data_IF_829986473367
#
_entry.id   IF_829986473367
#
_cell.length_a   1.000
_cell.length_b   1.000
_cell.length_c   1.000
_cell.angle_alpha   90.00
_cell.angle_beta   90.00
_cell.angle_gamma   90.00
#
_symmetry.space_group_name_H-M   'P 1'
#
loop_
_entity.id
_entity.type
_entity.pdbx_description
1 polymer ?
#
# COMPACT_ATOMS: atom_id res chain seq x y z
N UNK A 1 16.72 -8.35 19.77
CA UNK A 1 15.38 -9.05 20.76
C UNK A 1 14.84 -9.78 19.88
N UNK A 2 14.37 -11.04 20.22
CA UNK A 2 13.43 -11.61 19.40
C UNK A 2 11.96 -11.78 19.37
N UNK A 3 11.13 -11.89 18.38
CA UNK A 3 9.72 -11.71 18.28
C UNK A 3 9.11 -12.91 17.72
N UNK A 4 8.44 -13.51 17.90
CA UNK A 4 7.16 -14.85 16.95
C UNK A 4 5.99 -14.15 16.88
N UNK A 5 5.52 -14.07 15.48
CA UNK A 5 4.35 -14.19 14.99
C UNK A 5 3.42 -15.06 15.43
N UNK A 6 2.19 -15.40 15.65
CA UNK A 6 1.47 -16.30 16.42
C UNK A 6 0.29 -15.39 15.66
N UNK A 7 -0.50 -15.91 14.55
CA UNK A 7 -1.49 -15.93 13.55
C UNK A 7 -2.57 -16.99 13.97
N UNK A 8 -3.77 -17.07 14.62
CA UNK A 8 -4.40 -17.80 14.79
C UNK A 8 -6.06 -17.31 14.05
N UNK A 9 -6.37 -18.48 13.57
CA UNK A 9 -7.42 -18.53 12.45
C UNK A 9 -7.48 -19.79 11.44
N UNK A 10 -8.13 -21.09 11.02
CA UNK A 10 -8.42 -21.98 10.86
C UNK A 10 -8.80 -21.38 9.05
N UNK A 11 -9.12 -20.18 8.83
CA UNK A 11 -9.40 -19.77 7.59
C UNK A 11 -7.53 -19.72 6.82
N UNK A 12 -6.64 -19.21 7.65
CA UNK A 12 -5.31 -19.01 7.17
C UNK A 12 -4.62 -20.67 6.93
N UNK A 13 -5.14 -21.35 8.02
CA UNK A 13 -4.81 -23.08 7.54
C UNK A 13 -4.94 -23.64 5.92
N UNK A 14 -6.68 -23.46 5.87
CA UNK A 14 -7.38 -23.81 4.70
C UNK A 14 -6.84 -22.90 3.62
N UNK A 15 -6.33 -21.94 3.79
CA UNK A 15 -5.76 -21.03 2.66
C UNK A 15 -6.47 -19.92 1.75
N UNK A 16 -7.66 -19.80 2.65
CA UNK A 16 -8.71 -19.11 1.67
C UNK A 16 -8.92 -17.51 1.83
N UNK A 17 -7.39 -17.29 3.11
CA UNK A 17 -7.06 -16.30 3.16
C UNK A 17 -5.59 -16.20 3.54
N UNK A 18 -4.87 -15.13 2.84
CA UNK A 18 -3.63 -15.01 2.36
C UNK A 18 -2.83 -14.33 4.35
N UNK A 19 -1.89 -14.89 4.97
CA UNK A 19 -1.27 -14.14 5.87
C UNK A 19 -0.47 -12.97 5.58
N UNK A 20 -1.23 -11.86 5.43
CA UNK A 20 -0.88 -10.31 4.94
C UNK A 20 -0.34 -9.83 6.78
N UNK A 21 -0.96 -10.42 7.58
CA UNK A 21 -0.44 -9.63 8.81
C UNK A 21 1.25 -10.13 9.17
N UNK A 22 1.24 -11.22 9.11
CA UNK A 22 2.59 -11.26 9.16
C UNK A 22 3.39 -10.90 8.31
N UNK A 23 3.26 -10.43 7.26
CA UNK A 23 4.23 -9.86 6.55
C UNK A 23 4.24 -8.58 6.99
N UNK A 24 3.28 -7.69 7.46
CA UNK A 24 2.94 -6.16 7.87
C UNK A 24 4.11 -6.03 9.09
N UNK A 25 3.95 -7.00 10.11
CA UNK A 25 4.53 -7.08 11.31
C UNK A 25 6.13 -7.37 11.32
N UNK A 26 6.14 -8.34 10.23
CA UNK A 26 7.62 -8.36 9.98
C UNK A 26 8.43 -7.20 9.76
N UNK A 27 7.90 -6.64 8.39
CA UNK A 27 8.14 -4.88 7.93
C UNK A 27 8.80 -4.44 8.94
N UNK A 28 7.42 -4.28 10.10
CA UNK A 28 7.56 -3.32 11.01
C UNK A 28 8.41 -3.48 12.33
N UNK A 29 8.34 -4.92 12.92
CA UNK A 29 9.38 -5.16 13.87
C UNK A 29 10.97 -5.30 13.33
N UNK A 30 11.37 -5.52 11.79
CA UNK A 30 12.46 -5.08 11.33
C UNK A 30 12.78 -3.73 11.53
N UNK A 31 11.81 -2.90 10.90
CA UNK A 31 11.87 -1.44 11.12
C UNK A 31 12.51 -0.75 12.38
N UNK A 32 12.49 -1.40 13.77
CA UNK A 32 12.70 -1.53 14.85
C UNK A 32 14.15 -2.14 15.66
N UNK A 33 14.70 -2.73 14.59
CA UNK A 33 15.68 -3.85 15.29
C UNK A 33 15.21 -4.91 16.08
N UNK A 34 13.76 -5.22 16.09
CA UNK A 34 13.15 -6.51 16.39
C UNK A 34 13.46 -7.73 15.46
N UNK A 35 13.97 -9.28 15.90
CA UNK A 35 14.08 -9.94 14.93
C UNK A 35 13.00 -10.65 15.06
N UNK A 36 12.26 -11.45 13.48
CA UNK A 36 11.38 -12.35 13.05
C UNK A 36 12.13 -13.61 12.46
N UNK A 37 12.52 -14.64 13.29
CA UNK A 37 12.62 -16.08 12.98
C UNK A 37 11.96 -16.78 12.77
N UNK A 38 10.27 -16.48 13.39
CA UNK A 38 9.37 -17.73 13.34
C UNK A 38 7.89 -16.92 12.75
N UNK A 39 7.18 -17.51 12.06
CA UNK A 39 5.60 -17.25 11.96
C UNK A 39 5.22 -18.30 12.29
N UNK A 40 3.92 -18.41 13.33
CA UNK A 40 3.10 -19.35 13.23
C UNK A 40 1.77 -19.66 12.95
N UNK A 41 1.31 -20.27 12.41
CA UNK A 41 -0.17 -20.16 12.12
C UNK A 41 -0.89 -21.50 12.74
N UNK A 42 -2.44 -21.25 13.35
CA UNK A 42 -2.63 -22.14 14.37
C UNK A 42 -3.90 -22.16 14.01
N UNK A 43 -4.97 -22.97 13.91
CA UNK A 43 -6.28 -22.98 13.49
C UNK A 43 -6.95 -22.59 15.07
N UNK A 44 -8.58 -22.47 15.07
CA UNK A 44 -9.12 -22.05 16.09
C UNK A 44 -9.04 -23.31 17.15
N UNK A 45 -8.05 -23.45 17.76
CA UNK A 45 -8.19 -24.56 18.71
C UNK A 45 -7.55 -24.44 19.98
N UNK A 46 -8.01 -24.24 21.00
CA UNK A 46 -7.50 -24.42 22.92
C UNK A 46 -5.59 -24.96 22.94
N UNK A 47 -6.10 -26.54 22.06
CA UNK A 47 -4.80 -27.20 22.33
C UNK A 47 -3.64 -27.08 21.97
N UNK A 48 -4.03 -27.00 20.28
CA UNK A 48 -2.99 -26.48 19.45
C UNK A 48 -2.40 -24.89 19.93
N UNK A 49 -3.07 -24.11 20.09
CA UNK A 49 -2.69 -22.77 20.51
C UNK A 49 -1.70 -22.84 21.77
N UNK A 50 -2.19 -23.34 22.82
CA UNK A 50 -1.52 -23.95 24.15
C UNK A 50 -0.11 -24.33 23.54
N UNK A 51 -0.24 -25.34 22.72
CA UNK A 51 1.29 -26.07 22.41
C UNK A 51 2.09 -25.27 21.03
N UNK A 52 1.39 -24.11 20.59
CA UNK A 52 2.32 -23.44 19.85
C UNK A 52 3.06 -22.01 20.97
N UNK A 53 2.20 -21.62 21.77
CA UNK A 53 2.66 -20.50 22.70
C UNK A 53 3.94 -21.43 23.58
N UNK A 54 3.88 -22.28 24.13
CA UNK A 54 5.01 -23.16 24.73
C UNK A 54 6.16 -23.28 24.18
N UNK A 55 5.96 -23.52 22.06
CA UNK A 55 7.35 -23.06 21.67
C UNK A 55 7.28 -22.36 21.32
N UNK A 56 6.61 -21.10 21.19
CA UNK A 56 7.13 -19.72 21.12
C UNK A 56 7.92 -19.02 22.12
N UNK A 57 8.07 -19.06 23.79
CA UNK A 57 8.16 -18.78 24.76
C UNK A 57 9.61 -19.42 24.83
N UNK A 58 9.99 -20.37 24.11
CA UNK A 58 11.41 -20.85 24.35
C UNK A 58 12.25 -20.57 23.36
N UNK A 59 11.55 -19.69 22.28
CA UNK A 59 12.77 -19.16 20.95
C UNK A 59 12.24 -17.59 21.02
N UNK A 60 11.31 -17.26 21.91
CA UNK A 60 11.45 -15.67 21.49
C UNK A 60 11.04 -15.09 22.47
N UNK A 61 11.73 -13.80 22.97
CA UNK A 61 11.37 -12.49 23.88
C UNK A 61 9.84 -11.82 23.92
N UNK A 62 9.84 -11.84 22.35
CA UNK A 62 7.96 -11.50 22.04
C UNK A 62 7.28 -12.15 21.30
N UNK A 63 5.80 -12.19 21.84
CA UNK A 63 4.67 -13.11 21.30
C UNK A 63 3.89 -12.26 20.90
N UNK A 64 3.52 -12.10 19.28
CA UNK A 64 2.50 -11.02 18.89
C UNK A 64 1.55 -11.90 18.33
N UNK A 65 0.13 -12.22 18.48
CA UNK A 65 -0.60 -12.71 18.16
C UNK A 65 -1.99 -12.15 17.70
N UNK A 66 -2.24 -12.55 16.24
CA UNK A 66 -3.21 -11.39 15.61
C UNK A 66 -4.67 -12.62 15.17
N UNK A 67 -5.61 -12.14 15.34
CA UNK A 67 -6.98 -12.90 15.43
C UNK A 67 -7.20 -13.61 16.74
N UNK A 68 -8.06 -14.27 16.83
CA UNK A 68 -9.38 -15.20 17.64
C UNK A 68 -9.59 -14.10 18.39
N UNK A 69 -9.90 -12.95 18.41
CA UNK A 69 -10.37 -11.81 19.26
C UNK A 69 -12.08 -10.90 19.92
N UNK A 70 -12.52 -11.66 18.58
CA UNK A 70 -13.93 -11.52 18.48
C UNK A 70 -15.01 -11.98 19.38
N UNK A 71 -15.97 -12.07 18.96
CA UNK A 71 -17.60 -12.17 19.78
C UNK A 71 -18.25 -13.85 19.85
N UNK A 72 -17.78 -14.07 18.54
CA UNK A 72 -17.66 -16.32 18.75
C UNK A 72 -16.86 -16.73 19.27
N UNK A 73 -17.39 -18.13 19.42
CA UNK A 73 -17.04 -19.75 20.02
C UNK A 73 -15.95 -20.13 19.63
N UNK A 74 -15.18 -19.50 18.35
CA UNK A 74 -13.72 -19.92 17.76
C UNK A 74 -12.60 -18.88 18.33
N UNK A 75 -13.36 -17.87 18.56
CA UNK A 75 -12.61 -16.14 18.92
C UNK A 75 -11.87 -16.81 20.70
N UNK A 76 -10.98 -17.72 20.58
CA UNK A 76 -10.18 -18.47 21.65
C UNK A 76 -8.85 -17.78 22.10
N UNK A 77 -8.47 -16.91 21.64
CA UNK A 77 -6.75 -16.12 21.56
C UNK A 77 -7.00 -15.94 23.23
N UNK A 78 -7.71 -14.88 23.71
CA UNK A 78 -7.73 -14.30 24.84
C UNK A 78 -7.84 -15.50 26.04
N UNK A 79 -8.81 -16.17 25.98
CA UNK A 79 -8.89 -17.24 27.08
C UNK A 79 -7.82 -17.86 27.26
N UNK A 80 -7.14 -18.77 26.17
CA UNK A 80 -5.76 -19.53 25.87
C UNK A 80 -5.06 -18.69 26.81
N UNK A 81 -4.51 -17.56 26.48
CA UNK A 81 -2.97 -16.50 26.69
C UNK A 81 -3.63 -16.47 28.54
N UNK A 82 -4.49 -16.22 28.65
CA UNK A 82 -4.73 -15.92 30.23
C UNK A 82 -4.87 -17.04 30.64
N UNK A 83 -5.06 -18.27 30.26
CA UNK A 83 -4.78 -19.70 30.86
C UNK A 83 -2.95 -19.88 31.38
N UNK A 84 -2.26 -19.53 30.03
CA UNK A 84 -1.42 -19.80 30.18
C UNK A 84 -0.16 -19.05 30.88
N UNK A 85 -0.52 -17.30 30.73
CA UNK A 85 0.15 -16.47 31.67
C UNK A 85 -0.71 -16.68 33.06
N UNK A 86 -1.48 -17.46 33.53
CA UNK A 86 -1.71 -17.13 34.77
C UNK A 86 -2.47 -16.18 35.30
N UNK A 87 -3.62 -15.06 34.36
CA UNK A 87 -3.83 -14.02 34.39
C UNK A 87 -5.35 -14.48 34.58
N UNK A 88 -6.27 -13.31 34.95
CA UNK A 88 -7.76 -13.23 34.80
C UNK A 88 -8.11 -12.43 33.38
N UNK A 89 -9.10 -12.17 33.01
CA UNK A 89 -9.87 -11.20 32.35
C UNK A 89 -10.57 -10.50 32.92
N UNK A 90 -10.70 -9.32 32.86
CA UNK A 90 -11.23 -8.23 33.20
C UNK A 90 -12.12 -7.35 32.15
N UNK A 91 -12.77 -6.70 32.33
CA UNK A 91 -13.37 -5.81 31.40
C UNK A 91 -13.09 -4.29 30.94
N UNK A 92 -12.50 -4.29 30.08
CA UNK A 92 -12.22 -2.72 29.61
C UNK A 92 -13.57 -1.78 29.60
N UNK A 93 -13.53 -0.81 30.81
CA UNK A 93 -14.71 -0.17 30.43
C UNK A 93 -15.20 0.74 29.39
N UNK A 94 -13.66 1.70 28.75
CA UNK A 94 -13.27 1.81 27.56
C UNK A 94 -13.60 1.38 26.19
N UNK A 95 -13.56 0.63 26.05
CA UNK A 95 -13.55 -0.64 25.25
C UNK A 95 -15.40 -0.98 25.04
N UNK A 96 -15.60 -1.58 26.28
CA UNK A 96 -17.05 -1.88 26.29
C UNK A 96 -17.94 -0.63 26.32
N UNK A 97 -17.71 0.27 26.35
CA UNK A 97 -18.49 2.02 26.08
C UNK A 97 -18.93 2.08 24.36
N UNK A 98 -17.38 1.89 24.30
CA UNK A 98 -17.41 2.34 22.79
C UNK A 98 -17.55 1.68 21.27
N UNK A 99 -17.44 0.05 22.36
CA UNK A 99 -18.35 -1.13 21.40
C UNK A 99 -20.07 -1.00 21.54
N UNK A 100 -20.36 -0.53 22.81
CA UNK A 100 -22.00 -0.16 22.95
C UNK A 100 -22.40 1.26 22.08
N UNK A 101 -21.71 2.61 22.13
CA UNK A 101 -21.78 3.24 20.84
C UNK A 101 -22.07 3.26 19.95
N UNK A 102 -20.79 1.98 19.34
CA UNK A 102 -21.30 1.62 17.93
C UNK A 102 -22.02 0.96 17.73
N UNK A 103 -23.02 0.20 18.36
CA UNK A 103 -24.27 -0.73 18.39
C UNK A 103 -25.22 0.67 18.30
N UNK A 104 -25.17 1.64 19.10
CA UNK A 104 -26.27 2.78 19.03
C UNK A 104 -26.33 3.12 18.11
N UNK A 105 -25.17 4.15 17.36
CA UNK A 105 -24.44 4.42 16.23
C UNK A 105 -25.27 3.96 15.17
N UNK A 106 -25.35 2.72 15.13
CA UNK A 106 -25.36 2.21 13.71
C UNK A 106 -27.34 1.43 13.58
N UNK A 107 -27.61 1.34 15.09
CA UNK A 107 -28.64 0.62 14.82
C UNK A 107 -29.02 -0.50 15.31
N UNK A 108 -28.02 -1.21 15.33
CA UNK A 108 -28.26 -2.64 15.58
C UNK A 108 -27.88 -3.20 16.89
N UNK A 109 -28.62 -4.07 17.20
CA UNK A 109 -29.16 -4.96 18.68
C UNK A 109 -27.85 -5.28 19.41
N UNK A 110 -27.34 -4.66 20.40
CA UNK A 110 -26.07 -5.44 21.38
C UNK A 110 -26.27 -6.49 21.61
N UNK A 111 -25.82 -7.72 22.02
CA UNK A 111 -26.07 -8.96 22.58
C UNK A 111 -24.92 -8.77 23.42
N UNK A 112 -25.08 -10.36 24.29
CA UNK A 112 -23.85 -10.03 25.53
C UNK A 112 -22.78 -11.03 25.07
N UNK A 113 -22.88 -11.32 23.90
CA UNK A 113 -21.12 -12.40 23.50
C UNK A 113 -20.58 -10.85 22.67
N UNK A 114 -20.82 -9.76 22.19
CA UNK A 114 -20.16 -8.72 22.10
C UNK A 114 -19.40 -8.10 23.29
N UNK A 115 -20.09 -8.15 24.33
CA UNK A 115 -19.45 -7.93 26.11
C UNK A 115 -17.83 -8.51 25.66
N UNK A 116 -17.91 -10.29 25.18
CA UNK A 116 -16.17 -10.88 25.27
C UNK A 116 -15.53 -9.92 24.46
N UNK A 117 -15.91 -9.19 23.48
CA UNK A 117 -14.38 -8.70 22.93
C UNK A 117 -13.90 -7.40 23.65
N UNK A 118 -14.60 -7.34 24.71
CA UNK A 118 -14.10 -5.79 25.89
C UNK A 118 -13.12 -6.82 27.01
N UNK A 119 -12.82 -8.29 26.93
CA UNK A 119 -12.21 -8.70 27.87
C UNK A 119 -10.75 -8.43 27.44
N UNK A 120 -10.01 -8.41 28.66
CA UNK A 120 -8.32 -7.93 28.18
C UNK A 120 -7.44 -8.52 29.63
N UNK A 121 -6.52 -8.75 29.18
CA UNK A 121 -5.52 -9.83 30.50
C UNK A 121 -5.55 -8.69 31.19
N UNK A 122 -5.83 -9.10 32.62
CA UNK A 122 -5.60 -8.41 33.80
C UNK A 122 -4.15 -7.63 33.75
N UNK A 123 -3.78 -6.37 33.48
CA UNK A 123 -2.46 -5.90 34.11
C UNK A 123 -2.04 -5.42 32.59
N UNK A 124 -2.63 -5.71 31.59
CA UNK A 124 -2.29 -5.35 30.16
C UNK A 124 -1.98 -3.83 30.20
N UNK A 125 -1.64 -3.26 29.24
CA UNK A 125 -1.84 -1.85 28.24
C UNK A 125 -2.80 -2.18 27.95
N UNK A 126 -3.95 -1.56 27.76
CA UNK A 126 -5.15 -1.65 26.67
C UNK A 126 -4.68 -0.86 25.21
N UNK A 127 -5.10 -1.58 24.35
CA UNK A 127 -5.00 -0.77 22.70
C UNK A 127 -6.05 -0.80 22.15
N UNK A 128 -6.61 1.02 21.71
CA UNK A 128 -7.88 1.20 21.28
C UNK A 128 -7.97 0.54 19.59
N UNK A 129 -9.33 0.03 19.54
CA UNK A 129 -9.63 -0.04 18.53
C UNK A 129 -10.63 0.90 17.72
N UNK A 130 -9.92 1.93 16.84
CA UNK A 130 -10.75 2.72 16.49
C UNK A 130 -11.53 2.43 14.70
N UNK A 131 -11.02 1.19 14.37
CA UNK A 131 -11.83 0.58 13.59
C UNK A 131 -12.28 -0.39 13.68
N UNK A 132 -12.58 -1.23 14.51
CA UNK A 132 -13.26 -2.06 15.66
C UNK A 132 -13.83 -2.12 16.60
N UNK A 133 -13.79 -3.36 17.29
CA UNK A 133 -14.47 -3.43 18.12
C UNK A 133 -13.85 -4.68 19.59
N UNK A 134 -13.00 -5.02 18.93
CA UNK A 134 -11.72 -5.84 20.00
C UNK A 134 -10.78 -4.94 20.22
N UNK A 135 -10.53 -4.66 21.12
CA UNK A 135 -9.10 -4.00 21.44
C UNK A 135 -8.18 -4.87 21.02
N UNK A 136 -6.98 -4.36 21.27
CA UNK A 136 -5.82 -4.97 21.49
C UNK A 136 -5.14 -5.17 22.21
N UNK A 137 -4.11 -5.33 23.18
CA UNK A 137 -3.25 -5.26 24.70
C UNK A 137 -2.29 -5.83 24.45
N UNK A 138 -1.23 -5.44 24.92
CA UNK A 138 0.40 -5.97 25.65
C UNK A 138 0.73 -6.08 26.84
N UNK A 139 0.80 -7.12 27.31
CA UNK A 139 1.12 -7.72 29.11
C UNK A 139 2.89 -7.95 28.63
N UNK A 140 3.15 -7.49 29.64
CA UNK A 140 4.96 -8.07 30.66
C UNK A 140 4.29 -9.00 31.52
N UNK A 141 4.94 -10.22 31.36
CA UNK A 141 4.58 -11.33 32.30
C UNK A 141 6.04 -12.34 32.10
N UNK A 142 6.97 -12.55 33.50
CA UNK A 142 7.84 -13.88 33.33
C UNK A 142 8.84 -13.53 31.82
N UNK A 143 9.73 -12.19 32.11
CA UNK A 143 10.40 -11.65 31.48
C UNK A 143 9.91 -11.52 29.55
N UNK A 144 8.86 -11.97 29.41
CA UNK A 144 8.24 -11.80 27.94
C UNK A 144 7.01 -10.95 28.08
N UNK A 145 6.86 -10.34 26.51
CA UNK A 145 5.91 -9.54 25.81
C UNK A 145 5.09 -10.50 25.19
N UNK A 146 3.94 -10.09 25.47
CA UNK A 146 2.50 -10.86 24.70
C UNK A 146 1.73 -9.76 24.44
N UNK A 147 1.48 -9.54 22.99
CA UNK A 147 0.70 -8.66 22.25
C UNK A 147 -0.57 -9.65 21.36
N UNK A 148 -1.94 -8.92 22.07
CA UNK A 148 -2.46 -9.66 21.01
C UNK A 148 -3.36 -8.11 20.28
N UNK A 149 -3.45 -8.68 18.85
CA UNK A 149 -4.21 -7.59 17.80
C UNK A 149 -5.36 -8.49 17.55
N UNK A 150 -6.03 -7.66 16.60
CA UNK A 150 -6.91 -8.26 15.67
C UNK A 150 -6.79 -8.60 14.85
N UNK A 151 -7.90 -9.50 14.73
CA UNK A 151 -7.17 -10.52 12.94
C UNK A 151 -7.18 -9.11 11.73
N UNK A 152 -8.19 -8.76 11.61
CA UNK A 152 -8.76 -7.94 10.01
C UNK A 152 -7.41 -6.95 10.11
N UNK A 153 -6.80 -6.90 8.37
CA UNK A 153 -5.59 -5.69 8.49
C UNK A 153 -5.95 -4.42 8.61
N UNK A 154 -7.03 -3.99 8.03
CA UNK A 154 -7.87 -2.46 8.38
C UNK A 154 -8.29 -2.24 10.11
N UNK A 155 -7.81 -3.13 11.10
CA UNK A 155 -8.00 -2.66 12.49
C UNK A 155 -6.62 -2.74 12.79
N UNK A 156 -5.87 -4.31 12.60
CA UNK A 156 -4.67 -4.13 13.18
C UNK A 156 -3.36 -3.09 13.04
N UNK A 157 -3.55 -3.09 11.65
CA UNK A 157 -2.23 -2.24 10.89
C UNK A 157 -2.57 -0.77 12.38
N UNK A 158 -3.83 -0.33 11.61
CA UNK A 158 -3.73 1.30 12.52
C UNK A 158 -3.16 0.85 13.63
N UNK A 159 -3.93 0.06 14.65
CA UNK A 159 -3.16 -0.13 15.71
C UNK A 159 -2.15 -0.42 16.50
N UNK A 160 -1.45 -1.28 15.15
CA UNK A 160 -0.16 -1.56 15.06
C UNK A 160 0.66 -0.32 15.48
N UNK A 161 0.60 0.79 14.26
CA UNK A 161 1.24 2.12 14.00
C UNK A 161 1.17 3.14 14.92
N UNK A 162 -0.24 3.34 16.15
CA UNK A 162 -0.84 3.85 17.02
C UNK A 162 0.12 3.29 18.57
N UNK A 163 -0.16 2.43 18.77
CA UNK A 163 0.14 1.44 20.31
C UNK A 163 0.92 0.95 20.10
N UNK A 164 1.68 -0.33 19.33
CA UNK A 164 2.22 -1.37 19.40
C UNK A 164 3.76 -0.81 19.17
N UNK A 165 3.94 -0.13 17.82
CA UNK A 165 5.21 0.40 18.20
C UNK A 165 5.61 1.44 18.90
N UNK A 166 4.96 2.42 19.48
CA UNK A 166 5.47 3.09 20.46
C UNK A 166 5.81 2.26 22.16
N UNK A 167 5.00 1.39 21.92
CA UNK A 167 4.80 0.47 23.29
C UNK A 167 6.50 -0.74 23.33
N UNK A 168 6.49 -1.37 21.94
CA UNK A 168 7.78 -1.91 21.78
C UNK A 168 8.76 -1.12 21.34
N UNK A 169 9.09 0.28 21.58
CA UNK A 169 10.38 1.03 21.34
C UNK A 169 10.76 1.36 23.14
N UNK A 170 9.77 0.89 23.82
CA UNK A 170 10.38 1.22 25.11
C UNK A 170 10.63 0.32 25.71
N UNK A 171 10.38 -1.31 25.21
CA UNK A 171 10.99 -2.15 25.37
C UNK A 171 12.13 -2.62 24.72
N UNK A 172 12.77 -1.97 23.56
CA UNK A 172 14.19 -2.19 23.01
C UNK A 172 14.92 -0.93 23.51
N UNK A 173 16.46 -1.78 24.07
CA UNK A 173 17.05 -1.07 24.46
C UNK A 173 18.41 -0.73 23.76
N UNK A 174 18.71 -0.60 22.04
CA UNK A 174 19.47 -0.81 21.11
C UNK A 174 19.50 0.46 20.35
N UNK A 175 20.04 0.12 19.09
CA UNK A 175 20.10 0.46 18.21
C UNK A 175 19.08 0.64 16.97
N UNK A 176 18.64 1.89 16.45
CA UNK A 176 17.17 1.89 15.84
C UNK A 176 17.50 1.82 14.52
N UNK A 177 17.18 0.71 12.97
CA UNK A 177 16.66 0.77 12.18
C UNK A 177 16.10 2.49 11.31
N UNK A 178 16.70 2.53 10.87
CA UNK A 178 16.21 4.14 9.69
C UNK A 178 16.25 3.55 8.21
N UNK A 179 15.28 3.92 7.40
CA UNK A 179 15.30 3.51 6.26
C UNK A 179 14.52 4.62 5.02
N UNK A 180 14.98 4.56 4.07
CA UNK A 180 14.38 5.48 3.54
C UNK A 180 14.21 4.87 1.83
N UNK A 181 13.19 4.73 1.12
CA UNK A 181 13.19 4.00 0.01
C UNK A 181 13.32 5.55 -1.09
N UNK A 182 13.88 5.14 -1.90
CA UNK A 182 14.10 6.28 -2.76
C UNK A 182 13.31 5.50 -4.55
N UNK A 183 12.63 6.50 -4.83
CA UNK A 183 11.71 5.53 -5.78
C UNK A 183 12.11 6.75 -7.20
N UNK A 184 12.24 5.27 -8.45
CA UNK A 184 12.50 5.58 -9.48
C UNK A 184 12.06 5.33 -10.62
N UNK A 185 11.67 5.69 -11.83
CA UNK A 185 10.33 5.59 -13.13
C UNK A 185 11.39 6.08 -14.25
N UNK A 186 10.88 5.47 -15.48
CA UNK A 186 11.68 5.25 -16.60
C UNK A 186 13.04 4.45 -16.84
N UNK A 187 13.52 3.60 -15.94
CA UNK A 187 14.67 2.61 -15.79
C UNK A 187 14.20 1.14 -15.08
N UNK A 188 14.83 0.22 -15.99
CA UNK A 188 14.42 -0.90 -15.91
C UNK A 188 15.69 -1.42 -14.79
N UNK A 189 14.95 -2.57 -13.72
CA UNK A 189 15.38 -2.85 -12.58
C UNK A 189 17.54 -3.49 -12.87
N UNK A 190 17.30 -3.83 -13.99
CA UNK A 190 18.74 -4.46 -14.42
C UNK A 190 19.17 -3.15 -14.79
N UNK A 191 19.01 -2.47 -15.33
CA UNK A 191 19.77 -0.87 -16.06
C UNK A 191 20.00 -0.29 -14.60
N UNK A 192 19.08 -0.05 -13.60
CA UNK A 192 19.30 0.67 -11.89
C UNK A 192 20.48 -0.13 -11.47
N UNK A 193 20.30 -0.90 -11.35
CA UNK A 193 21.07 -1.94 -10.74
C UNK A 193 22.87 -1.56 -11.33
N UNK A 194 23.17 -1.98 -12.64
CA UNK A 194 24.38 -2.18 -13.15
C UNK A 194 24.97 -0.56 -12.93
N UNK A 195 24.03 0.66 -13.03
CA UNK A 195 24.61 2.07 -12.60
C UNK A 195 24.90 2.12 -11.28
N UNK A 196 24.37 1.59 -10.41
CA UNK A 196 24.87 1.78 -8.73
C UNK A 196 25.64 0.74 -7.94
N UNK A 197 25.70 -0.45 -8.82
CA UNK A 197 26.20 -1.73 -8.40
C UNK A 197 27.79 -1.50 -7.46
N UNK A 198 28.71 -1.22 -7.82
CA UNK A 198 30.10 -0.78 -6.95
C UNK A 198 29.37 -0.33 -5.57
N UNK A 199 28.15 0.40 -5.36
CA UNK A 199 27.74 1.22 -4.38
C UNK A 199 26.80 0.35 -3.79
N UNK A 200 26.06 -0.86 -4.42
CA UNK A 200 25.80 -1.57 -3.87
C UNK A 200 26.93 -3.19 -2.74
N UNK A 201 28.18 -3.23 -3.88
CA UNK A 201 29.33 -3.86 -3.44
C UNK A 201 29.81 -3.31 -2.49
N UNK A 202 30.30 -2.41 -2.06
CA UNK A 202 30.46 -1.47 -1.13
C UNK A 202 30.29 -1.16 -0.07
N UNK A 203 28.65 -1.38 0.16
CA UNK A 203 27.83 -0.73 1.34
C UNK A 203 28.43 -1.22 2.28
N UNK A 204 27.93 -0.96 3.50
CA UNK A 204 28.44 -1.07 5.20
C UNK A 204 26.87 -0.76 5.91
N UNK A 205 27.09 0.36 6.29
CA UNK A 205 26.38 1.55 6.93
C UNK A 205 25.95 2.54 6.75
N UNK A 206 25.66 3.19 5.56
CA UNK A 206 23.90 2.36 5.36
C UNK A 206 23.81 1.01 4.36
N UNK A 207 23.14 -0.08 4.27
CA UNK A 207 23.02 -1.13 3.37
C UNK A 207 22.03 -0.70 2.57
N UNK A 208 22.31 -0.66 0.93
CA UNK A 208 21.51 -0.70 -0.03
C UNK A 208 20.98 -1.58 -1.05
N UNK A 209 19.47 -1.89 -0.48
CA UNK A 209 18.84 -2.85 -1.25
C UNK A 209 17.77 -2.59 -2.61
N UNK A 210 17.88 -2.64 -3.72
CA UNK A 210 17.11 -2.95 -4.77
C UNK A 210 16.08 -3.89 -4.57
N UNK A 211 14.87 -3.22 -4.94
CA UNK A 211 13.08 -3.36 -4.68
C UNK A 211 12.46 -3.24 -6.43
N UNK A 212 11.97 -4.56 -6.67
CA UNK A 212 11.34 -3.80 -7.95
C UNK A 212 9.50 -4.32 -7.72
N UNK A 213 9.32 -3.19 -8.22
CA UNK A 213 7.85 -3.30 -8.08
C UNK A 213 6.77 -3.51 -9.47
N UNK A 214 6.07 -3.99 -9.79
CA UNK A 214 5.59 -3.93 -11.37
C UNK A 214 5.62 -3.02 -11.82
N UNK A 215 6.37 -2.06 -12.75
CA UNK A 215 6.62 -1.06 -13.47
C UNK A 215 7.09 0.20 -13.13
N UNK A 216 7.83 -0.19 -11.53
CA UNK A 216 8.81 1.19 -10.98
C UNK A 216 9.43 0.06 -10.21
N UNK A 217 10.96 0.71 -9.82
CA UNK A 217 11.83 0.40 -9.39
C UNK A 217 12.43 1.26 -8.14
N UNK A 218 12.65 0.75 -6.86
CA UNK A 218 12.67 1.50 -5.57
C UNK A 218 14.48 0.69 -5.14
N UNK A 219 14.85 1.64 -4.51
CA UNK A 219 16.07 1.54 -3.47
C UNK A 219 16.26 1.46 -2.16
N UNK A 220 15.85 0.78 -1.26
CA UNK A 220 15.99 1.30 0.23
C UNK A 220 17.27 1.29 0.78
N UNK A 221 17.53 2.63 1.27
CA UNK A 221 18.69 2.45 2.00
C UNK A 221 18.16 2.19 3.36
N UNK A 222 18.77 1.63 4.45
CA UNK A 222 18.56 1.26 5.42
C UNK A 222 20.02 1.93 6.79
N UNK A 223 19.77 2.14 7.37
CA UNK A 223 21.06 2.69 8.72
C UNK A 223 20.19 2.31 9.83
N UNK A 224 22.01 1.67 10.27
CA UNK A 224 21.42 1.12 12.12
C UNK A 224 22.00 2.06 12.76
N UNK A 225 21.34 2.85 13.57
CA UNK A 225 21.83 3.85 14.81
C UNK A 225 21.69 4.08 15.89
N UNK A 226 22.16 3.92 17.13
CA UNK A 226 21.32 4.84 18.38
C UNK A 226 20.93 6.37 18.24
N UNK A 227 21.17 7.06 17.30
CA UNK A 227 21.01 8.60 16.85
C UNK A 227 20.12 8.54 15.68
N UNK A 228 18.91 9.13 15.31
CA UNK A 228 18.48 9.45 14.08
C UNK A 228 19.07 10.58 13.13
N UNK A 229 19.70 11.25 13.91
CA UNK A 229 20.28 12.20 12.85
C UNK A 229 21.37 11.92 12.18
N UNK A 230 22.50 11.25 12.92
CA UNK A 230 23.82 10.27 12.53
C UNK A 230 23.14 9.02 11.48
N UNK A 231 21.62 8.55 12.19
CA UNK A 231 21.30 7.77 10.61
C UNK A 231 20.92 8.17 9.53
N UNK A 232 20.54 8.95 9.64
CA UNK A 232 19.89 9.99 8.60
C UNK A 232 20.87 10.77 7.88
N UNK A 233 22.16 11.11 8.27
CA UNK A 233 23.41 11.45 7.70
C UNK A 233 24.11 10.94 6.92
N UNK A 234 23.90 9.52 7.65
CA UNK A 234 24.80 8.06 6.65
C UNK A 234 23.71 8.12 5.49
N UNK A 235 22.48 7.95 5.50
CA UNK A 235 21.44 7.81 3.92
C UNK A 235 22.08 8.49 3.40
N UNK A 236 21.84 10.06 3.76
CA UNK A 236 22.00 10.97 2.65
C UNK A 236 23.33 11.12 2.27
N UNK A 237 24.37 10.55 2.40
CA UNK A 237 25.50 10.40 1.44
C UNK A 237 25.71 9.65 1.00
N UNK A 238 24.81 8.06 1.23
CA UNK A 238 24.73 6.75 -0.15
C UNK A 238 23.72 7.38 -0.83
N UNK A 239 22.63 8.50 -0.53
CA UNK A 239 21.46 8.74 -1.63
C UNK A 239 21.99 9.87 -2.59
N UNK A 240 23.09 10.86 -1.93
CA UNK A 240 23.88 11.83 -2.83
C UNK A 240 24.41 10.94 -3.83
N UNK A 241 25.22 10.25 -3.66
CA UNK A 241 26.35 9.28 -4.95
C UNK A 241 25.18 8.70 -5.30
N UNK A 242 23.98 7.98 -5.40
CA UNK A 242 22.94 7.08 -6.61
C UNK A 242 22.38 8.32 -6.69
N UNK A 243 21.97 9.76 -6.69
CA UNK A 243 21.26 10.38 -7.04
C UNK A 243 22.37 11.30 -8.51
N UNK A 244 23.07 11.59 -8.21
CA UNK A 244 24.08 11.58 -9.06
C UNK A 244 24.22 10.91 -10.55
N UNK A 245 23.81 9.87 -10.46
CA UNK A 245 24.14 8.11 -11.11
C UNK A 245 23.07 8.47 -11.98
N UNK A 246 21.58 7.97 -10.99
CA UNK A 246 19.98 8.01 -11.81
C UNK A 246 18.68 9.01 -10.87
N UNK A 247 19.63 10.43 -11.26
CA UNK A 247 18.47 11.20 -10.61
C UNK A 247 17.83 11.31 -11.61
N UNK A 248 17.97 11.45 -12.98
CA UNK A 248 16.96 11.78 -14.09
C UNK A 248 15.94 11.17 -14.10
N UNK A 249 15.33 9.75 -13.12
CA UNK A 249 14.64 8.66 -13.21
C UNK A 249 13.57 8.85 -11.85
N UNK A 250 14.79 10.13 -10.50
CA UNK A 250 14.19 10.10 -9.65
C UNK A 250 12.99 10.23 -9.32
N UNK A 251 11.94 10.32 -8.62
CA UNK A 251 10.26 11.36 -8.73
C UNK A 251 10.03 11.44 -7.01
N UNK A 252 10.61 10.42 -6.11
CA UNK A 252 10.09 10.85 -4.87
C UNK A 252 10.59 9.75 -3.76
N UNK A 253 10.14 9.79 -2.53
CA UNK A 253 10.75 9.21 -1.46
C UNK A 253 9.45 8.59 -1.00
N UNK A 254 9.69 6.90 -0.29
CA UNK A 254 8.54 6.26 0.87
C UNK A 254 7.47 5.70 0.30
N UNK A 255 6.35 6.87 0.17
CA UNK A 255 4.95 6.39 -0.13
C UNK A 255 4.77 7.59 -1.22
N UNK A 256 5.85 8.67 -1.61
CA UNK A 256 5.34 9.44 -2.80
C UNK A 256 5.19 8.74 -3.80
N UNK A 257 4.22 8.01 -4.46
CA UNK A 257 3.77 7.57 -5.44
C UNK A 257 3.61 8.39 -6.92
N UNK A 258 3.86 8.69 -7.77
CA UNK A 258 3.67 9.57 -9.06
C UNK A 258 2.23 9.71 -9.40
N UNK A 259 1.25 8.74 -9.13
CA UNK A 259 0.15 10.09 -8.76
C UNK A 259 0.01 10.97 -7.66
N UNK A 260 0.13 10.88 -6.72
CA UNK A 260 0.55 11.74 -5.32
C UNK A 260 1.16 12.82 -5.70
N UNK A 261 2.39 12.38 -6.36
CA UNK A 261 3.30 13.65 -6.68
C UNK A 261 2.58 14.27 -7.93
N UNK A 262 1.51 13.73 -8.95
CA UNK A 262 0.82 14.70 -10.07
C UNK A 262 -0.06 15.84 -9.36
N UNK A 263 -1.05 15.00 -8.44
CA UNK A 263 -2.16 15.50 -8.07
C UNK A 263 -1.35 16.66 -7.22
N UNK A 264 -0.36 16.55 -6.60
CA UNK A 264 0.18 17.39 -5.75
C UNK A 264 0.40 18.83 -6.76
N UNK A 265 1.71 18.49 -7.30
CA UNK A 265 1.60 19.94 -8.83
C UNK A 265 0.13 20.24 -9.21
N UNK A 266 -0.71 19.53 -9.45
CA UNK A 266 -1.80 19.98 -10.28
C UNK A 266 -2.19 21.23 -9.40
N UNK A 267 -2.51 20.96 -7.55
CA UNK A 267 -3.15 21.51 -6.69
C UNK A 267 -1.91 22.74 -6.57
N UNK A 268 -0.70 22.55 -6.35
CA UNK A 268 -0.17 23.65 -6.70
C UNK A 268 -0.15 24.81 -7.65
N UNK A 269 -0.28 24.11 -8.71
CA UNK A 269 -0.16 25.37 -10.12
C UNK A 269 -1.75 25.75 -10.45
N UNK A 270 -3.10 25.07 -9.84
CA UNK A 270 -4.49 25.50 -10.44
C UNK A 270 -4.53 24.81 -11.42
N UNK A 271 -3.75 23.86 -11.94
CA UNK A 271 -4.67 23.24 -13.14
C UNK A 271 -5.60 22.30 -12.80
N UNK A 272 -6.33 21.74 -13.29
CA UNK A 272 -7.84 20.95 -13.41
C UNK A 272 -7.38 19.68 -14.73
N UNK A 273 -8.04 18.49 -14.12
CA UNK A 273 -7.89 17.05 -14.67
C UNK A 273 -8.87 16.32 -15.17
N UNK A 274 -9.39 16.26 -16.29
CA UNK A 274 -9.96 14.87 -16.85
C UNK A 274 -9.79 14.54 -17.27
N UNK A 275 -10.06 12.89 -17.33
CA UNK A 275 -9.75 11.79 -18.40
C UNK A 275 -10.67 11.05 -18.82
N UNK A 276 -10.10 10.38 -20.08
CA UNK A 276 -10.74 9.63 -20.96
C UNK A 276 -10.15 7.87 -21.37
N UNK A 277 -10.49 6.84 -20.59
CA UNK A 277 -10.34 5.16 -20.39
C UNK A 277 -10.82 4.59 -21.51
N UNK A 278 -10.07 3.91 -22.21
CA UNK A 278 -10.27 2.75 -22.78
C UNK A 278 -10.07 1.51 -22.35
N UNK A 279 -8.84 1.13 -22.55
CA UNK A 279 -8.17 -0.42 -21.98
C UNK A 279 -7.70 0.00 -20.67
N UNK A 280 -7.87 0.81 -20.24
CA UNK A 280 -7.71 1.22 -18.30
C UNK A 280 -9.12 0.99 -17.77
N UNK A 281 -9.92 1.24 -18.38
CA UNK A 281 -11.72 0.80 -17.79
C UNK A 281 -11.50 1.78 -16.48
N UNK A 282 -10.97 2.68 -15.95
CA UNK A 282 -11.39 3.37 -15.21
C UNK A 282 -10.08 3.51 -13.80
N UNK A 283 -9.19 2.58 -14.28
CA UNK A 283 -8.42 2.40 -13.10
C UNK A 283 -7.17 3.77 -12.88
N UNK A 284 -6.92 4.34 -13.71
CA UNK A 284 -6.08 6.22 -14.16
C UNK A 284 -7.37 6.58 -12.73
N UNK A 285 -8.81 7.13 -13.51
CA UNK A 285 -9.76 7.79 -12.52
C UNK A 285 -9.80 7.25 -11.25
N UNK A 286 -9.83 5.86 -10.43
CA UNK A 286 -9.36 5.28 -9.19
C UNK A 286 -8.40 5.82 -8.92
N UNK A 287 -7.49 5.44 -9.50
CA UNK A 287 -6.11 6.22 -8.58
C UNK A 287 -5.91 7.44 -8.43
N UNK A 288 -6.13 8.64 -9.28
CA UNK A 288 -6.82 10.08 -8.73
C UNK A 288 -7.14 9.98 -7.64
N UNK A 289 -8.52 9.44 -7.66
CA UNK A 289 -9.63 9.64 -6.64
C UNK A 289 -9.17 9.06 -5.16
N UNK A 290 -8.24 8.16 -5.34
CA UNK A 290 -7.29 7.56 -3.70
C UNK A 290 -6.42 8.63 -3.24
N UNK A 291 -6.31 10.16 -4.03
CA UNK A 291 -5.90 11.22 -3.36
C UNK A 291 -6.70 11.86 -2.66
N UNK A 292 -6.98 12.07 -1.27
CA UNK A 292 -7.77 13.11 -0.52
C UNK A 292 -7.35 14.52 -1.03
N UNK A 293 -9.01 14.77 -1.34
CA UNK A 293 -8.96 16.69 -1.53
C UNK A 293 -8.98 16.66 -3.00
N UNK A 294 -9.06 15.30 -3.91
CA UNK A 294 -8.54 15.92 -5.15
C UNK A 294 -9.98 15.99 -5.99
N UNK A 295 -11.44 16.22 -4.74
CA UNK A 295 -12.21 16.98 -5.95
C UNK A 295 -12.08 18.58 -6.24
N UNK A 296 -10.72 19.87 -5.60
CA UNK A 296 -10.29 20.43 -6.01
C UNK A 296 -10.12 20.82 -7.31
N UNK A 297 -9.55 19.53 -8.23
CA UNK A 297 -8.53 19.45 -9.38
C UNK A 297 -8.86 18.69 -10.48
N UNK A 298 -9.33 17.49 -9.73
CA UNK A 298 -9.83 16.35 -10.91
C UNK A 298 -11.58 16.53 -10.77
N UNK A 299 -12.27 17.20 -12.61
CA UNK A 299 -13.38 17.79 -13.35
C UNK A 299 -14.07 15.89 -13.08
N UNK A 300 -13.19 15.28 -13.20
CA UNK A 300 -13.77 13.41 -13.54
C UNK A 300 -13.01 13.22 -14.92
N UNK A 301 -14.22 12.04 -15.51
CA UNK A 301 -13.57 11.30 -16.86
C UNK A 301 -15.05 10.61 -17.24
N UNK A 302 -14.67 10.24 -18.59
CA UNK A 302 -15.43 9.17 -19.22
C UNK A 302 -14.66 7.89 -19.41
N UNK A 303 -15.30 6.83 -19.03
CA UNK A 303 -15.19 5.15 -19.17
C UNK A 303 -15.31 5.09 -20.90
N UNK A 304 -15.01 5.42 -22.11
CA UNK A 304 -15.06 5.10 -23.38
C UNK A 304 -14.96 3.58 -23.58
N UNK A 305 -15.40 2.73 -23.43
CA UNK A 305 -15.06 1.03 -23.57
C UNK A 305 -15.34 1.11 -24.70
N UNK A 306 -16.21 1.44 -25.55
CA UNK A 306 -17.08 1.17 -26.71
C UNK A 306 -16.57 2.73 -28.06
N UNK A 307 -16.71 2.18 -29.36
CA UNK A 307 -16.58 2.72 -29.84
C UNK A 307 -17.66 3.55 -30.17
N UNK A 308 -18.81 3.71 -30.06
CA UNK A 308 -19.91 4.55 -29.79
C UNK A 308 -19.74 5.56 -28.63
N UNK A 309 -19.12 5.43 -27.69
CA UNK A 309 -18.98 6.14 -26.62
C UNK A 309 -17.65 7.13 -26.71
N UNK A 310 -16.73 6.66 -27.74
CA UNK A 310 -16.15 7.62 -28.52
C UNK A 310 -15.93 8.65 -29.11
N UNK A 311 -17.06 7.99 -30.56
CA UNK A 311 -17.93 8.57 -31.21
C UNK A 311 -18.67 9.93 -30.50
N UNK A 312 -19.85 9.20 -29.76
CA UNK A 312 -20.78 9.94 -29.55
C UNK A 312 -21.15 10.94 -28.37
N UNK A 313 -20.22 10.25 -27.32
CA UNK A 313 -19.94 11.13 -25.76
C UNK A 313 -18.39 12.13 -26.24
N UNK A 314 -16.95 11.42 -26.32
CA UNK A 314 -15.96 12.35 -26.94
C UNK A 314 -15.53 12.81 -28.16
N UNK A 315 -17.32 12.67 -28.91
CA UNK A 315 -16.73 13.31 -30.57
C UNK A 315 -15.89 12.96 -31.35
N UNK A 316 -14.74 11.11 -31.04
CA UNK A 316 -14.14 10.99 -32.08
C UNK A 316 -14.65 10.97 -33.64
N UNK A 317 -14.29 11.39 -34.40
CA UNK A 317 -14.46 11.67 -35.69
C UNK A 317 -14.81 9.83 -36.32
N UNK A 318 -15.93 9.56 -36.83
CA UNK A 318 -16.07 8.12 -37.30
C UNK A 318 -14.81 7.75 -38.42
N UNK A 319 -14.24 8.31 -39.46
CA UNK A 319 -13.21 8.26 -40.06
C UNK A 319 -11.93 8.12 -39.66
N UNK A 320 -11.87 8.79 -38.39
CA UNK A 320 -10.32 8.43 -37.73
C UNK A 320 -10.48 6.52 -36.87
N UNK A 321 -11.94 6.49 -36.58
CA UNK A 321 -12.32 5.19 -35.89
C UNK A 321 -12.58 3.91 -37.21
N UNK A 322 -12.46 4.31 -38.38
CA UNK A 322 -12.39 3.36 -39.86
C UNK A 322 -11.13 3.42 -40.32
N UNK A 323 -10.50 4.41 -40.24
CA UNK A 323 -8.93 4.48 -40.65
C UNK A 323 -7.97 3.77 -39.76
N UNK A 324 -7.84 4.50 -39.09
CA UNK A 324 -6.44 4.96 -37.74
C UNK A 324 -6.74 3.57 -36.82
N UNK A 325 -8.01 3.39 -36.35
CA UNK A 325 -8.72 2.60 -35.24
C UNK A 325 -8.41 3.11 -33.92
N UNK A 326 -9.49 2.82 -33.00
CA UNK A 326 -9.69 2.87 -31.88
C UNK A 326 -8.10 3.36 -31.16
N UNK A 327 -7.83 2.32 -31.68
CA UNK A 327 -6.24 1.89 -30.81
C UNK A 327 -5.13 2.86 -31.87
N UNK A 328 -5.52 4.16 -32.29
CA UNK A 328 -4.20 4.73 -32.43
C UNK A 328 -3.72 5.87 -31.80
N UNK A 329 -2.45 6.62 -32.45
CA UNK A 329 -2.30 7.95 -31.93
C UNK A 329 -3.21 9.03 -32.06
N UNK A 330 -4.02 9.07 -33.39
CA UNK A 330 -5.13 9.75 -33.75
C UNK A 330 -6.46 9.84 -32.72
N UNK A 331 -6.79 8.59 -32.31
CA UNK A 331 -8.01 8.73 -31.46
C UNK A 331 -7.33 8.95 -30.49
N UNK A 332 -6.03 8.74 -29.33
CA UNK A 332 -5.74 8.98 -28.28
C UNK A 332 -5.40 10.46 -28.11
N UNK A 333 -5.15 11.66 -29.16
CA UNK A 333 -5.15 12.39 -29.26
C UNK A 333 -6.77 13.09 -29.28
N UNK A 334 -7.90 12.98 -30.21
CA UNK A 334 -9.10 13.14 -30.16
C UNK A 334 -9.81 12.73 -28.18
N UNK A 335 -9.52 11.66 -28.08
CA UNK A 335 -10.01 11.69 -26.59
C UNK A 335 -9.73 12.61 -25.74
N UNK A 336 -7.98 12.48 -25.60
CA UNK A 336 -7.58 13.93 -24.94
C UNK A 336 -8.25 15.44 -24.60
N UNK A 337 -8.07 15.82 -25.77
CA UNK A 337 -9.00 16.63 -26.55
C UNK A 337 -10.27 17.07 -26.45
N UNK A 338 -10.85 16.25 -26.45
CA UNK A 338 -12.95 16.14 -26.40
C UNK A 338 -12.99 16.02 -24.90
N UNK A 339 -12.21 15.17 -24.18
CA UNK A 339 -12.53 14.68 -22.63
C UNK A 339 -12.13 15.95 -21.59
N UNK A 340 -10.69 17.07 -22.40
CA UNK A 340 -11.22 18.67 -21.83
C UNK A 340 -12.01 19.11 -21.82
N UNK A 341 -12.31 19.07 -23.46
CA UNK A 341 -13.24 20.44 -23.80
C UNK A 341 -14.60 19.71 -22.60
N UNK A 342 -15.67 18.36 -22.72
CA UNK A 342 -16.31 18.03 -22.15
C UNK A 342 -16.32 18.38 -20.91
N UNK A 343 -15.56 17.89 -20.14
CA UNK A 343 -15.84 17.89 -18.30
C UNK A 343 -14.80 20.08 -18.47
N UNK A 344 -14.54 20.87 -19.24
CA UNK A 344 -13.90 22.41 -19.08
C UNK A 344 -12.84 22.30 -18.08
N UNK A 345 -11.86 21.19 -18.52
CA UNK A 345 -10.16 21.06 -17.58
C UNK A 345 -9.38 22.03 -18.16
N UNK A 346 -7.97 21.89 -17.53
CA UNK A 346 -6.88 22.42 -18.15
C UNK A 346 -6.44 21.33 -18.70
N UNK A 347 -6.30 20.46 -18.52
CA UNK A 347 -6.08 19.45 -18.82
C UNK A 347 -6.58 18.35 -18.82
N UNK A 348 -6.68 17.14 -20.27
CA UNK A 348 -7.00 16.05 -20.78
C UNK A 348 -6.29 15.17 -20.97
N UNK A 349 -6.11 13.98 -20.16
CA UNK A 349 -5.44 12.46 -20.15
C UNK A 349 -6.51 11.73 -20.84
N UNK A 350 -5.82 10.84 -22.32
CA UNK A 350 -6.35 9.46 -22.56
C UNK A 350 -6.04 8.19 -22.38
N UNK A 351 -6.59 7.05 -22.42
CA UNK A 351 -5.66 5.95 -22.64
C UNK A 351 -6.50 4.79 -23.56
N UNK A 352 -5.72 4.49 -24.84
CA UNK A 352 -6.54 3.72 -25.74
C UNK A 352 -5.16 2.74 -25.75
N UNK A 353 -5.63 1.49 -26.57
CA UNK A 353 -4.29 0.68 -26.26
C UNK A 353 -5.06 -1.10 -26.32
N UNK A 354 -3.86 -2.08 -26.82
CA UNK A 354 -4.56 -3.39 -26.64
C UNK A 354 -3.81 -3.97 -25.19
N UNK A 355 -5.04 -4.01 -24.20
CA UNK A 355 -4.33 -4.70 -22.74
C UNK A 355 -4.22 -6.66 -23.13
N UNK A 356 -4.61 -6.53 -23.89
CA UNK A 356 -4.64 -8.73 -24.56
C UNK A 356 -6.11 -9.56 -23.71
N UNK A 357 -5.60 -10.89 -23.89
CA UNK A 357 -4.82 -11.60 -24.37
C UNK A 357 -4.71 -11.73 -25.64
N UNK A 358 -5.89 -11.14 -26.09
CA UNK A 358 -6.17 -11.22 -27.54
C UNK A 358 -5.39 -9.67 -28.58
N UNK A 359 -5.70 -9.82 -29.60
CA UNK A 359 -4.65 -8.45 -30.40
C UNK A 359 -6.23 -8.09 -30.98
N UNK A 360 -6.01 -6.63 -30.58
CA UNK A 360 -6.94 -5.66 -31.43
C UNK A 360 -6.66 -4.60 -32.54
N UNK A 361 -7.64 -4.60 -33.51
CA UNK A 361 -7.69 -3.87 -34.51
C UNK A 361 -5.53 -4.11 -35.64
N UNK A 362 -5.48 -5.45 -35.52
CA UNK A 362 -3.74 -5.94 -36.01
C UNK A 362 -3.03 -5.41 -34.95
N UNK A 363 -3.15 -5.16 -33.82
CA UNK A 363 -1.77 -5.23 -32.92
C UNK A 363 -2.18 -5.81 -31.74
N UNK A 364 -0.82 -6.01 -31.66
CA UNK A 364 -0.82 -6.97 -30.29
C UNK A 364 -1.01 -6.41 -29.14
N UNK A 365 -1.20 -6.93 -27.77
CA UNK A 365 -1.14 -7.08 -26.23
C UNK A 365 0.31 -6.27 -25.92
N UNK A 366 -0.14 -4.80 -25.51
CA UNK A 366 0.44 -4.28 -25.40
C UNK A 366 0.99 -2.85 -25.85
N UNK A 367 0.66 -2.92 -26.99
CA UNK A 367 0.35 -1.53 -28.08
C UNK A 367 -0.41 -0.61 -27.38
N UNK A 368 0.11 0.61 -26.82
CA UNK A 368 -0.79 1.30 -26.12
C UNK A 368 -0.51 3.27 -26.22
N UNK A 369 -1.20 3.66 -26.65
CA UNK A 369 -1.35 5.58 -26.61
C UNK A 369 -1.90 6.02 -25.69
N UNK A 370 -1.48 7.09 -24.89
CA UNK A 370 -1.70 8.13 -23.88
C UNK A 370 -1.64 9.15 -25.10
N UNK A 371 -2.48 9.70 -24.71
CA UNK A 371 -2.79 11.27 -25.06
C UNK A 371 -2.66 11.81 -24.39
N UNK A 372 -2.29 13.51 -24.08
CA UNK A 372 -2.06 14.75 -23.34
C UNK A 372 -2.20 16.24 -23.94
N UNK A 373 -3.51 16.54 -23.25
CA UNK A 373 -3.87 17.56 -23.57
C UNK A 373 -4.01 19.04 -22.43
N UNK A 374 -2.92 19.77 -23.06
CA UNK A 374 -2.67 20.95 -21.77
C UNK A 374 -3.40 21.95 -22.66
N UNK A 375 -4.25 23.05 -21.68
CA UNK A 375 -4.69 24.33 -22.01
C UNK A 375 -3.71 24.85 -22.72
N UNK A 376 -3.83 25.81 -23.85
CA UNK A 376 -2.64 26.66 -24.84
C UNK A 376 -1.40 26.04 -25.41
N UNK A 377 -1.66 24.47 -25.31
CA UNK A 377 -0.50 23.64 -25.34
C UNK A 377 -0.85 23.03 -27.02
N UNK A 378 0.11 22.56 -27.47
CA UNK A 378 -0.23 21.24 -28.70
C UNK A 378 -0.45 19.88 -28.00
N UNK A 379 -1.57 19.03 -28.22
CA UNK A 379 -1.44 17.87 -27.11
C UNK A 379 -0.72 17.19 -28.02
N UNK A 380 -0.01 15.97 -26.59
CA UNK A 380 1.36 15.48 -27.37
C UNK A 380 0.81 13.98 -27.07
N UNK A 381 1.06 12.99 -27.74
CA UNK A 381 0.74 11.71 -27.57
C UNK A 381 1.75 10.33 -27.12
N UNK A 382 1.84 9.67 -26.50
CA UNK A 382 2.92 8.94 -26.21
C UNK A 382 2.15 7.05 -26.72
N UNK A 383 3.56 7.03 -27.25
CA UNK A 383 3.38 6.01 -28.02
C UNK A 383 4.25 4.22 -27.04
N UNK A 384 3.38 3.33 -26.40
CA UNK A 384 3.98 2.81 -25.91
C UNK A 384 3.68 1.23 -26.02
N UNK A 385 4.88 0.40 -25.90
CA UNK A 385 5.03 -1.23 -26.32
C UNK A 385 5.33 -1.60 -25.29
N UNK A 386 4.51 -2.00 -24.26
CA UNK A 386 4.61 -2.75 -22.88
C UNK A 386 4.20 -4.48 -23.13
N UNK A 387 4.87 -5.25 -21.43
CA UNK A 387 4.69 -6.14 -21.84
C UNK A 387 3.89 -6.90 -20.52
N UNK A 388 3.50 -7.88 -20.27
CA UNK A 388 2.90 -8.64 -19.05
C UNK A 388 1.42 -8.68 -19.35
N UNK A 389 0.55 -9.60 -18.26
CA UNK A 389 -0.51 -9.94 -17.92
C UNK A 389 -1.64 -8.52 -18.56
N UNK A 390 -2.53 -8.91 -18.20
CA UNK A 390 -3.75 -8.07 -18.99
C UNK A 390 -3.71 -6.91 -18.00
N UNK A 391 -3.95 -7.23 -16.74
CA UNK A 391 -3.68 -6.58 -15.86
C UNK A 391 -2.21 -5.73 -15.49
N UNK A 392 -1.24 -5.78 -15.65
CA UNK A 392 0.01 -5.52 -15.86
C UNK A 392 0.50 -4.60 -16.74
N UNK A 393 -0.06 -4.94 -18.23
CA UNK A 393 -0.39 -3.87 -19.12
C UNK A 393 -1.02 -2.58 -18.72
N UNK A 394 -1.97 -2.47 -18.35
CA UNK A 394 -3.19 -1.83 -17.68
C UNK A 394 -2.50 -0.83 -16.52
N UNK A 395 -2.27 -1.56 -15.53
CA UNK A 395 -1.59 -0.62 -14.43
C UNK A 395 -0.14 -0.07 -14.46
N UNK A 396 0.71 -0.51 -15.51
CA UNK A 396 1.96 0.14 -16.38
C UNK A 396 1.15 1.18 -17.49
N UNK A 397 0.31 1.08 -17.62
CA UNK A 397 -0.54 2.44 -18.72
C UNK A 397 -0.64 3.41 -17.95
N UNK A 398 -1.46 3.00 -16.75
CA UNK A 398 -1.47 3.81 -15.72
C UNK A 398 -0.47 4.37 -15.24
N UNK A 399 0.70 3.90 -14.52
CA UNK A 399 1.73 4.47 -14.29
C UNK A 399 2.27 5.67 -15.14
N UNK A 400 2.67 5.21 -16.15
CA UNK A 400 3.03 5.84 -17.40
C UNK A 400 2.13 7.19 -17.76
N UNK A 401 1.12 7.25 -17.63
CA UNK A 401 -0.07 8.46 -17.86
C UNK A 401 0.46 9.35 -16.60
N UNK A 402 0.43 8.94 -15.68
CA UNK A 402 1.05 9.32 -14.22
C UNK A 402 2.73 10.35 -14.70
N UNK A 403 3.31 9.63 -14.90
CA UNK A 403 4.58 9.98 -15.05
C UNK A 403 5.18 11.14 -16.28
N UNK A 404 4.08 10.97 -17.17
CA UNK A 404 4.33 11.67 -18.26
C UNK A 404 3.13 12.93 -17.86
N UNK A 405 2.22 12.71 -16.83
CA UNK A 405 1.22 13.92 -16.62
C UNK A 405 2.27 15.20 -15.51
N UNK A 406 3.11 14.18 -14.82
CA UNK A 406 4.41 14.73 -13.78
C UNK A 406 5.10 15.32 -13.93
N UNK A 407 5.75 14.87 -15.34
CA UNK A 407 7.11 15.47 -15.86
C UNK A 407 6.58 16.34 -16.47
N UNK A 408 5.60 16.62 -17.12
CA UNK A 408 4.77 18.39 -18.17
C UNK A 408 4.30 19.15 -17.30
N UNK A 409 4.09 18.52 -16.06
CA UNK A 409 3.68 19.81 -14.53
C UNK A 409 5.01 20.33 -14.34
N UNK A 410 5.58 19.28 -13.63
CA UNK A 410 7.57 20.30 -13.29
C UNK A 410 8.26 20.96 -14.43
N UNK A 411 7.82 20.48 -15.99
CA UNK A 411 8.51 21.37 -16.96
C UNK A 411 7.93 23.21 -17.21
N UNK A 412 6.54 22.86 -16.50
CA UNK A 412 5.45 24.26 -16.99
C UNK A 412 5.97 25.07 -15.83
#
# INVERSE_FOLDING_TARGET
MNAEIIAVGTELLLGQITNTNAKFLSEKLASIGINVYYHTVVGDNTRRLQEAIRTAEKRANILIFTGGLGPTKDDLTKETIASIVKEDLVYDEAALTSIREYFNRTGREFTENNKKQALVLKGSTVFANNHGMAPGMGLHKNEKVYILLPGPPKEMQPMYNSYVDPFLRNVTTGEHIYSRVLRFFGIGESQLEVKVQDLIDNQTNPTIAPLASDGEVTLRLTAKHQNVEQAELLIQQVEHLILERVGEFFYGYNEDFLHHKAIELLKKKGFTLACAESLTGGLFGNQVTENAGVSSVFKGGVICYHNDVKQHILQVPEETLQTAGAVSEECARYLAENVKLLLQSDIGISFTGVAGPDASENKEPGTVFIGLAIKDEPTIVFPLCLSGSRQQIRERTVKYGFYHLYKKLEEM
#
